data_IF_449806332890
#
_entry.id   IF_449806332890
#
_cell.length_a   1.000
_cell.length_b   1.000
_cell.length_c   1.000
_cell.angle_alpha   90.00
_cell.angle_beta   90.00
_cell.angle_gamma   90.00
#
_symmetry.space_group_name_H-M   'P 1'
#
loop_
_entity.id
_entity.type
_entity.pdbx_description
1 polymer ?
#
# COMPACT_ATOMS: atom_id res chain seq x y z
N UNK A 1 -20.80 -1.77 13.96
CA UNK A 1 -19.03 -2.95 13.41
C UNK A 1 -18.27 -3.27 14.02
N UNK A 2 -17.35 -4.03 14.58
CA UNK A 2 -16.52 -4.17 15.46
C UNK A 2 -15.05 -3.83 15.18
N UNK A 3 -14.05 -3.42 16.28
CA UNK A 3 -12.96 -2.79 15.77
C UNK A 3 -12.30 -1.27 16.38
N UNK A 4 -11.75 -0.52 16.37
CA UNK A 4 -11.70 1.04 16.45
C UNK A 4 -10.79 0.91 15.35
N UNK A 5 -11.06 2.78 15.27
CA UNK A 5 -10.58 3.46 14.38
C UNK A 5 -9.19 4.70 15.12
N UNK A 6 -8.18 5.02 14.67
CA UNK A 6 -7.39 5.47 14.86
C UNK A 6 -7.19 7.00 13.68
N UNK A 7 -7.17 7.57 14.61
CA UNK A 7 -6.91 9.27 13.25
C UNK A 7 -5.83 9.82 13.94
N UNK A 8 -4.66 9.85 13.05
CA UNK A 8 -3.88 10.57 13.22
C UNK A 8 -3.60 11.75 12.75
N UNK A 9 -3.94 12.80 13.46
CA UNK A 9 -3.12 14.00 13.17
C UNK A 9 -1.53 14.46 13.00
N UNK A 10 -1.35 14.43 11.98
CA UNK A 10 0.62 14.55 11.79
C UNK A 10 0.80 16.11 12.04
N UNK A 11 1.81 16.48 12.59
CA UNK A 11 2.69 17.65 12.41
C UNK A 11 3.31 17.91 11.02
N UNK A 12 3.42 19.22 11.06
CA UNK A 12 3.93 19.45 9.73
C UNK A 12 5.31 18.98 9.11
N UNK A 13 6.35 18.58 10.15
CA UNK A 13 7.47 17.83 9.85
C UNK A 13 7.18 16.58 9.37
N UNK A 14 5.52 15.99 10.16
CA UNK A 14 5.74 14.51 9.22
C UNK A 14 4.59 13.91 8.39
N UNK A 15 5.10 14.69 7.55
CA UNK A 15 4.13 14.59 6.17
C UNK A 15 4.67 13.60 5.23
N UNK A 16 6.23 13.48 5.34
CA UNK A 16 6.45 12.13 4.68
C UNK A 16 5.84 10.73 4.96
N UNK A 17 5.14 10.62 6.45
CA UNK A 17 4.40 9.57 6.40
C UNK A 17 3.16 9.81 5.68
N UNK A 18 2.57 10.20 5.02
CA UNK A 18 1.95 10.60 3.81
C UNK A 18 2.34 9.49 2.48
N UNK A 19 3.49 9.62 2.31
CA UNK A 19 3.90 8.90 1.38
C UNK A 19 3.95 7.16 1.00
N UNK A 20 3.01 6.97 0.39
CA UNK A 20 2.72 5.44 0.40
C UNK A 20 3.96 4.58 0.22
N UNK A 21 5.47 5.20 -0.26
CA UNK A 21 6.53 4.17 0.08
C UNK A 21 6.92 3.79 1.38
N UNK A 22 6.94 5.37 2.16
CA UNK A 22 7.18 5.25 3.66
C UNK A 22 6.24 4.57 4.38
N UNK A 23 5.20 4.66 4.33
CA UNK A 23 4.04 3.54 4.88
C UNK A 23 4.49 1.83 4.39
N UNK A 24 4.87 1.62 3.24
CA UNK A 24 5.23 0.13 3.09
C UNK A 24 6.49 -0.15 3.20
N UNK A 25 7.67 0.90 3.55
CA UNK A 25 8.79 0.61 4.13
C UNK A 25 8.66 0.64 5.57
N UNK A 26 8.02 1.26 6.33
CA UNK A 26 7.07 1.26 7.79
C UNK A 26 7.20 0.04 8.33
N UNK A 27 5.83 -0.12 7.44
CA UNK A 27 5.30 -1.51 8.07
C UNK A 27 6.24 -2.98 7.46
N UNK A 28 7.19 -3.32 7.03
CA UNK A 28 7.63 -3.93 6.51
C UNK A 28 8.94 -4.07 7.60
N UNK A 29 9.30 -2.95 7.73
CA UNK A 29 10.07 -2.85 9.00
C UNK A 29 10.06 -3.61 10.21
N UNK A 30 8.89 -3.18 10.84
CA UNK A 30 8.34 -3.33 12.07
C UNK A 30 7.18 -4.48 12.07
N UNK A 31 6.45 -4.32 11.08
CA UNK A 31 5.28 -5.41 11.48
C UNK A 31 5.32 -6.79 10.17
N UNK A 32 6.38 -6.98 9.31
CA UNK A 32 6.47 -8.19 8.53
C UNK A 32 6.09 -9.40 9.36
N UNK A 33 6.36 -9.63 10.33
CA UNK A 33 6.15 -10.80 10.78
C UNK A 33 5.11 -10.78 12.15
N UNK A 34 4.11 -9.68 11.56
CA UNK A 34 2.67 -9.75 12.15
C UNK A 34 1.72 -11.07 11.44
N UNK A 35 1.04 -11.98 12.43
CA UNK A 35 0.06 -12.90 11.92
C UNK A 35 -0.86 -12.76 11.64
N UNK A 36 -1.69 -11.93 11.34
CA UNK A 36 -2.67 -10.67 10.72
C UNK A 36 -2.37 -9.97 9.37
N UNK A 37 -3.18 -9.83 8.60
CA UNK A 37 -2.56 -9.50 7.28
C UNK A 37 -2.98 -7.40 7.51
N UNK A 38 -1.94 -6.79 7.17
CA UNK A 38 -1.96 -5.41 6.99
C UNK A 38 -1.73 -5.33 5.71
N UNK A 39 -2.76 -4.18 5.36
CA UNK A 39 -3.14 -3.65 4.03
C UNK A 39 -2.97 -1.86 3.95
N UNK A 40 -2.42 -1.48 3.16
CA UNK A 40 -2.12 -0.10 2.83
C UNK A 40 -2.57 0.20 1.65
N UNK A 41 -3.74 1.38 2.21
CA UNK A 41 -4.51 2.02 0.80
C UNK A 41 -3.71 2.25 0.04
N UNK A 42 -3.05 2.08 -1.71
CA UNK A 42 -2.02 2.29 -2.59
C UNK A 42 -2.92 3.28 -3.93
N UNK A 43 -2.71 4.04 -4.44
CA UNK A 43 -3.06 4.69 -5.82
C UNK A 43 -2.80 3.92 -7.29
N UNK A 44 -3.43 3.55 -8.03
CA UNK A 44 -3.39 3.06 -9.29
C UNK A 44 -4.02 3.78 -10.49
N UNK A 45 -3.87 4.20 -11.27
CA UNK A 45 -3.92 4.47 -12.84
C UNK A 45 -4.17 3.11 -13.44
N UNK A 46 -5.41 3.39 -13.98
CA UNK A 46 -6.40 2.03 -14.74
C UNK A 46 -6.91 3.10 -15.95
N UNK A 47 -6.52 2.33 -17.68
CA UNK A 47 -7.04 3.25 -18.94
C UNK A 47 -8.36 2.92 -18.75
N UNK A 48 -9.51 3.80 -18.72
CA UNK A 48 -10.82 3.94 -18.75
C UNK A 48 -11.48 3.41 -20.18
N UNK A 49 -11.70 2.15 -20.45
CA UNK A 49 -12.74 1.43 -21.74
C UNK A 49 -13.70 1.77 -21.07
N UNK A 50 -14.57 2.17 -22.30
CA UNK A 50 -15.46 2.79 -21.79
C UNK A 50 -17.03 2.08 -21.36
N UNK A 51 -17.11 1.54 -19.82
CA UNK A 51 -18.20 0.87 -19.46
C UNK A 51 -18.74 1.10 -18.32
N UNK A 52 -19.92 1.00 -18.05
CA UNK A 52 -21.37 1.81 -17.62
C UNK A 52 -21.29 2.54 -16.17
N UNK A 53 -21.60 3.61 -15.68
CA UNK A 53 -21.84 4.37 -14.08
C UNK A 53 -22.25 3.00 -13.45
N UNK A 54 -21.22 2.74 -12.09
CA UNK A 54 -21.12 2.34 -10.98
C UNK A 54 -21.84 3.97 -10.06
N UNK A 55 -22.55 4.35 -10.01
CA UNK A 55 -23.15 5.45 -9.12
C UNK A 55 -22.40 4.74 -7.80
N UNK A 56 -21.73 5.32 -7.00
CA UNK A 56 -21.82 5.22 -5.44
C UNK A 56 -21.33 6.43 -4.62
N UNK A 57 -22.54 7.35 -4.20
CA UNK A 57 -22.88 8.28 -3.89
C UNK A 57 -21.77 8.76 -2.63
N UNK A 58 -20.93 9.53 -2.21
CA UNK A 58 -20.60 9.96 -0.93
C UNK A 58 -20.00 11.82 -1.72
N UNK A 59 -21.26 12.31 -1.16
CA UNK A 59 -20.75 13.64 -0.99
C UNK A 59 -20.26 13.87 0.50
N UNK A 60 -19.04 14.62 0.90
CA UNK A 60 -18.94 15.54 1.67
C UNK A 60 -18.55 17.03 1.14
N UNK A 61 -19.72 17.77 1.84
CA UNK A 61 -19.44 19.40 1.00
C UNK A 61 -18.51 19.69 1.92
N UNK A 62 -17.39 20.58 1.47
CA UNK A 62 -16.90 21.89 1.80
C UNK A 62 -16.85 22.96 0.82
N UNK A 63 -17.57 24.20 1.02
CA UNK A 63 -17.42 25.27 0.39
C UNK A 63 -16.72 25.71 1.08
N UNK A 64 -15.90 26.54 0.17
CA UNK A 64 -15.29 28.08 0.56
C UNK A 64 -14.76 28.94 -0.80
N UNK A 65 -15.67 29.90 -0.76
CA UNK A 65 -15.66 30.84 -2.11
C UNK A 65 -15.13 32.04 -1.77
N UNK A 66 -13.91 32.12 -2.42
CA UNK A 66 -13.48 33.66 -2.85
C UNK A 66 -12.74 33.83 -4.23
N UNK A 67 -13.80 34.47 -4.98
CA UNK A 67 -13.14 35.71 -6.15
C UNK A 67 -11.73 36.14 -6.35
N UNK A 68 -11.61 35.96 -7.19
CA UNK A 68 -11.91 37.10 -8.58
C UNK A 68 -10.38 36.89 -9.74
N UNK A 69 -10.91 36.86 -11.10
CA UNK A 69 -10.71 38.12 -11.80
C UNK A 69 -11.12 37.91 -13.26
N UNK A 70 -11.82 38.73 -13.97
CA UNK A 70 -12.09 38.94 -15.05
C UNK A 70 -11.08 39.55 -16.15
N UNK A 71 -11.39 38.76 -17.26
CA UNK A 71 -10.69 39.20 -18.86
C UNK A 71 -11.80 38.69 -20.10
N UNK A 72 -12.74 39.19 -20.85
CA UNK A 72 -13.08 38.53 -21.69
C UNK A 72 -12.20 39.47 -22.75
N UNK A 73 -12.08 38.12 -23.74
CA UNK A 73 -11.97 38.61 -25.36
C UNK A 73 -12.43 37.51 -25.94
N UNK A 74 -13.96 37.69 -26.68
CA UNK A 74 -14.13 36.93 -27.94
C UNK A 74 -13.46 37.07 -28.94
N UNK A 75 -12.88 36.22 -29.76
CA UNK A 75 -13.45 36.51 -31.25
C UNK A 75 -13.41 34.49 -31.72
N UNK A 76 -14.15 34.90 -33.06
CA UNK A 76 -14.78 33.75 -33.70
C UNK A 76 -13.88 33.18 -34.66
N UNK A 77 -13.54 31.89 -34.49
CA UNK A 77 -13.53 30.95 -36.22
C UNK A 77 -13.67 29.43 -35.95
N UNK A 78 -14.38 28.90 -37.55
CA UNK A 78 -14.32 27.38 -37.15
C UNK A 78 -13.77 27.02 -37.94
N UNK A 79 -13.13 25.74 -36.80
CA UNK A 79 -12.29 24.66 -37.72
C UNK A 79 -12.18 23.21 -37.33
N UNK A 80 -13.18 22.18 -37.38
CA UNK A 80 -13.01 20.69 -36.59
C UNK A 80 -11.65 20.18 -37.47
N UNK A 81 -11.05 20.15 -35.99
CA UNK A 81 -9.89 18.85 -36.25
C UNK A 81 -10.39 17.78 -35.28
N UNK A 82 -10.73 16.34 -35.63
CA UNK A 82 -10.44 15.40 -34.96
C UNK A 82 -9.76 14.97 -34.17
N UNK A 83 -9.97 15.83 -32.72
CA UNK A 83 -9.34 15.18 -31.68
C UNK A 83 -9.39 14.17 -30.87
N UNK A 84 -8.56 12.99 -31.75
CA UNK A 84 -8.36 11.94 -31.25
C UNK A 84 -8.42 11.70 -29.62
N UNK A 85 -9.59 11.23 -29.05
CA UNK A 85 -9.57 11.25 -27.39
C UNK A 85 -8.15 10.42 -26.64
N UNK A 86 -7.26 11.27 -26.02
CA UNK A 86 -6.17 10.49 -25.49
C UNK A 86 -6.97 9.79 -24.68
N UNK A 87 -6.82 8.09 -24.25
CA UNK A 87 -7.10 7.83 -22.94
C UNK A 87 -7.28 8.36 -21.71
N UNK A 88 -8.44 8.80 -20.96
CA UNK A 88 -8.96 9.04 -19.81
C UNK A 88 -8.30 8.14 -18.82
N UNK A 89 -7.31 8.29 -18.31
CA UNK A 89 -6.81 7.39 -16.93
C UNK A 89 -7.51 7.79 -15.87
N UNK A 90 -8.28 7.00 -15.10
CA UNK A 90 -9.17 6.93 -14.05
C UNK A 90 -8.13 6.68 -13.18
N UNK A 91 -7.89 7.14 -11.66
CA UNK A 91 -7.13 7.33 -10.31
C UNK A 91 -8.24 6.46 -9.58
N UNK A 92 -7.59 4.74 -9.10
CA UNK A 92 -8.33 3.83 -8.32
C UNK A 92 -7.72 4.31 -7.29
N UNK A 93 -8.02 3.69 -5.96
CA UNK A 93 -7.48 3.03 -4.77
C UNK A 93 -7.62 1.79 -4.18
N UNK A 94 -6.77 1.13 -4.17
CA UNK A 94 -6.52 -0.87 -3.55
C UNK A 94 -6.47 -0.49 -2.66
N UNK A 95 -6.24 -1.53 -2.06
CA UNK A 95 -5.87 -1.90 -0.47
C UNK A 95 -4.79 -3.09 -0.93
N UNK A 96 -3.57 -3.03 -0.62
CA UNK A 96 -2.67 -4.26 -0.85
C UNK A 96 -2.09 -4.79 0.51
N UNK A 97 -1.88 -6.10 0.27
CA UNK A 97 -1.17 -6.60 1.69
C UNK A 97 0.34 -6.41 1.54
N UNK A 98 0.82 -5.62 2.50
CA UNK A 98 2.26 -5.76 3.23
C UNK A 98 2.94 -6.36 3.78
N UNK A 99 2.65 -7.23 4.43
CA UNK A 99 3.48 -8.27 5.77
C UNK A 99 2.66 -9.50 5.10
N UNK A 100 3.74 -10.35 3.75
CA UNK A 100 3.67 -11.43 2.74
C UNK A 100 4.13 -12.41 3.80
N UNK A 101 5.19 -12.11 4.62
CA UNK A 101 6.20 -13.36 5.30
C UNK A 101 5.61 -13.57 6.44
N UNK A 102 6.15 -15.37 6.56
CA UNK A 102 5.62 -16.01 7.60
C UNK A 102 6.91 -16.32 8.60
N UNK A 103 6.07 -15.56 10.12
CA UNK A 103 7.42 -15.65 11.06
C UNK A 103 7.40 -17.35 11.30
N UNK A 104 8.70 -18.12 10.27
CA UNK A 104 8.67 -19.52 10.80
C UNK A 104 9.14 -20.11 12.22
N UNK A 105 9.90 -19.29 13.42
CA UNK A 105 10.13 -19.43 14.44
C UNK A 105 8.94 -19.51 15.44
N UNK A 106 8.07 -18.93 14.98
CA UNK A 106 6.92 -19.40 15.72
C UNK A 106 6.15 -20.57 15.33
N UNK A 107 6.45 -21.46 14.33
CA UNK A 107 5.81 -22.78 14.07
C UNK A 107 6.73 -23.73 14.61
N UNK A 108 5.89 -24.88 14.60
CA UNK A 108 6.63 -26.51 15.00
C UNK A 108 7.65 -26.01 14.01
N UNK A 109 8.95 -27.28 14.34
CA UNK A 109 10.27 -27.50 13.86
C UNK A 109 9.46 -28.93 12.56
N UNK A 110 8.35 -29.57 12.81
CA UNK A 110 8.03 -30.32 12.23
C UNK A 110 7.09 -29.88 11.02
N UNK A 111 6.39 -29.04 11.04
CA UNK A 111 5.47 -28.17 10.00
C UNK A 111 6.41 -27.12 8.87
N UNK A 112 7.61 -27.09 9.41
CA UNK A 112 8.60 -25.94 8.56
C UNK A 112 8.88 -26.68 7.41
N UNK A 113 9.05 -26.91 6.07
CA UNK A 113 10.04 -27.14 5.28
C UNK A 113 11.17 -26.61 5.00
N UNK A 114 12.00 -27.20 4.49
CA UNK A 114 13.11 -26.96 3.58
C UNK A 114 13.27 -25.83 2.81
N UNK A 115 12.33 -25.73 1.53
CA UNK A 115 11.65 -24.44 1.17
C UNK A 115 11.59 -23.66 1.64
N UNK A 116 10.70 -23.37 2.85
CA UNK A 116 10.58 -22.22 3.58
C UNK A 116 11.45 -21.97 4.74
N UNK A 117 12.15 -22.68 4.84
CA UNK A 117 13.53 -22.01 5.74
C UNK A 117 14.21 -21.39 4.37
N UNK A 118 14.48 -21.56 3.33
CA UNK A 118 15.05 -20.82 2.19
C UNK A 118 14.94 -19.69 1.60
N UNK A 119 13.15 -19.74 1.75
CA UNK A 119 12.62 -18.47 1.59
C UNK A 119 12.64 -17.57 2.57
N UNK A 120 12.65 -18.19 3.98
CA UNK A 120 12.92 -17.01 4.91
C UNK A 120 14.57 -16.22 4.99
N UNK A 121 15.47 -17.09 4.49
CA UNK A 121 16.55 -16.81 4.47
C UNK A 121 16.79 -16.26 3.44
N UNK A 122 16.45 -16.08 1.95
CA UNK A 122 16.73 -14.99 1.37
C UNK A 122 15.63 -13.82 1.55
N UNK A 123 14.60 -14.19 2.27
CA UNK A 123 13.96 -12.99 2.08
C UNK A 123 14.45 -11.66 2.88
N UNK A 124 15.08 -12.44 4.19
CA UNK A 124 15.83 -11.48 5.28
C UNK A 124 16.81 -10.60 4.60
N UNK A 125 17.84 -12.03 4.33
CA UNK A 125 19.11 -11.46 3.76
C UNK A 125 19.77 -10.39 2.51
N UNK A 126 18.34 -10.58 1.50
CA UNK A 126 18.39 -10.17 0.30
C UNK A 126 19.06 -10.95 -0.90
N UNK A 127 19.71 -12.21 -0.44
CA UNK A 127 20.53 -13.56 -1.32
C UNK A 127 19.87 -13.87 -2.50
N UNK A 128 20.57 -14.53 -3.13
CA UNK A 128 19.53 -15.43 -4.29
C UNK A 128 20.09 -16.99 -4.25
N UNK A 129 21.38 -16.99 -3.36
CA UNK A 129 21.64 -18.32 -2.72
C UNK A 129 21.01 -19.31 -1.90
N UNK A 130 21.29 -20.22 -1.76
CA UNK A 130 20.87 -21.27 -0.74
C UNK A 130 21.41 -20.99 0.31
N UNK A 131 21.04 -21.06 1.64
CA UNK A 131 21.69 -20.70 3.38
C UNK A 131 22.34 -22.38 2.82
N UNK A 132 23.55 -22.37 3.35
CA UNK A 132 25.25 -23.63 3.43
C UNK A 132 24.16 -24.57 4.40
N UNK A 133 23.70 -23.57 5.69
CA UNK A 133 22.86 -24.99 6.56
C UNK A 133 22.09 -23.72 7.68
N UNK A 134 20.99 -24.38 8.35
CA UNK A 134 19.73 -23.73 8.96
C UNK A 134 19.79 -24.73 10.32
N UNK A 135 19.85 -23.98 11.52
CA UNK A 135 19.07 -24.48 12.96
C UNK A 135 18.44 -23.77 13.29
N UNK A 136 16.75 -24.33 13.98
CA UNK A 136 15.89 -23.69 14.12
C UNK A 136 16.11 -24.83 15.29
N UNK A 137 16.26 -23.88 16.65
CA UNK A 137 16.04 -24.38 18.17
C UNK A 137 15.11 -23.77 19.07
N UNK A 138 14.62 -23.92 20.11
CA UNK A 138 14.07 -23.12 21.37
C UNK A 138 14.96 -23.16 22.15
N UNK A 139 15.23 -21.94 23.28
CA UNK A 139 15.87 -22.24 24.35
C UNK A 139 15.06 -21.69 25.56
N UNK A 140 14.69 -22.73 26.36
CA UNK A 140 14.40 -22.68 27.44
C UNK A 140 14.99 -22.12 28.70
N UNK A 141 14.80 -21.25 29.94
CA UNK A 141 15.72 -20.53 30.45
C UNK A 141 14.94 -19.34 31.79
N UNK A 142 15.84 -18.92 32.31
CA UNK A 142 15.92 -17.36 32.54
C UNK A 142 15.08 -16.78 31.65
N UNK A 143 15.57 -16.55 30.53
CA UNK A 143 15.06 -16.04 29.06
C UNK A 143 14.97 -17.19 28.50
N UNK A 144 13.58 -17.06 27.88
CA UNK A 144 12.91 -18.01 26.92
C UNK A 144 12.78 -17.04 25.52
N UNK A 145 13.43 -17.76 24.29
CA UNK A 145 13.46 -17.57 23.03
C UNK A 145 13.64 -18.39 21.88
N UNK A 146 12.96 -18.16 20.96
CA UNK A 146 12.98 -19.33 19.31
C UNK A 146 14.09 -18.63 18.21
#
# INVERSE_FOLDING_TARGET
>A
GRGSRVTLHLKEDAHDYLSEDKLKETAKKYSQFIQFPIYVKVKKEVEAEAEEEDEDDDKEEDEDEEKKDDVETKDDDEKEEEEKKAPKKKTVYEWEQVNTQKAIWLRAKEDVTEEEYTEFYKSISKDYLDPLAYTHFNAEGEIEFK
#
